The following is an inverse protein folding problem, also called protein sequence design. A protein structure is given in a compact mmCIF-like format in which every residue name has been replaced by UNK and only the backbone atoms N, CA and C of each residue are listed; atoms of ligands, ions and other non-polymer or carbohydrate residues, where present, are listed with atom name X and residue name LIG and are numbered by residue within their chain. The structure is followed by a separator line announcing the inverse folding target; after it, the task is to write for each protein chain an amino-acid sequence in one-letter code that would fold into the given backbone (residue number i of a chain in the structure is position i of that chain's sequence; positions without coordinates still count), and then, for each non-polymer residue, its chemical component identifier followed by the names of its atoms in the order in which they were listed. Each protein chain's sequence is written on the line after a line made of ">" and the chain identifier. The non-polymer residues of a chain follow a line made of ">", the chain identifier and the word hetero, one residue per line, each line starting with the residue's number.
data_IF_645274522355
#
_entry.id   IF_645274522355
#
_cell.length_a   1.000
_cell.length_b   1.000
_cell.length_c   1.000
_cell.angle_alpha   90.00
_cell.angle_beta   90.00
_cell.angle_gamma   90.00
#
_symmetry.space_group_name_H-M   'P 1'
#
loop_
_entity.id
_entity.type
_entity.pdbx_description
1 polymer ?
#
# COMPACT_ATOMS: atom_id res chain seq x y z
N UNK A 1 -9.06 -36.43 -36.20
CA UNK A 1 -8.30 -36.69 -35.04
C UNK A 1 -7.48 -35.41 -34.40
N UNK A 2 -6.49 -35.31 -35.27
CA UNK A 2 -5.35 -34.34 -34.93
C UNK A 2 -6.04 -32.89 -34.64
N UNK A 3 -7.57 -32.26 -35.45
CA UNK A 3 -7.44 -31.02 -35.11
C UNK A 3 -8.23 -30.49 -33.36
N UNK A 4 -8.79 -31.57 -33.18
CA UNK A 4 -9.33 -32.03 -31.39
C UNK A 4 -8.45 -31.26 -30.64
N UNK A 5 -7.32 -32.37 -31.52
CA UNK A 5 -5.86 -32.68 -29.88
C UNK A 5 -5.41 -31.14 -30.26
N UNK A 6 -5.15 -30.40 -31.26
CA UNK A 6 -4.77 -29.13 -31.24
C UNK A 6 -5.39 -27.99 -30.11
N UNK A 7 -6.93 -28.10 -31.00
CA UNK A 7 -7.70 -27.48 -30.22
C UNK A 7 -7.90 -27.80 -28.53
N UNK A 8 -8.31 -28.82 -28.06
CA UNK A 8 -7.63 -29.08 -26.52
C UNK A 8 -6.26 -28.44 -26.27
N UNK A 9 -4.97 -28.79 -27.35
CA UNK A 9 -3.85 -28.57 -26.36
C UNK A 9 -3.93 -26.75 -25.97
N UNK A 10 -4.41 -26.30 -27.29
CA UNK A 10 -4.04 -24.79 -27.58
C UNK A 10 -4.96 -24.51 -26.41
N UNK A 11 -5.98 -24.93 -26.26
CA UNK A 11 -7.31 -24.28 -25.01
C UNK A 11 -6.74 -24.49 -23.54
N UNK A 12 -5.81 -25.26 -22.85
CA UNK A 12 -5.54 -25.36 -22.37
C UNK A 12 -4.30 -25.06 -21.75
N UNK A 13 -3.88 -24.79 -22.67
CA UNK A 13 -2.65 -23.60 -22.35
C UNK A 13 -3.48 -22.04 -22.23
N UNK A 14 -4.04 -21.55 -23.00
CA UNK A 14 -4.59 -20.24 -22.65
C UNK A 14 -5.61 -20.50 -21.59
N UNK A 15 -6.06 -21.35 -21.23
CA UNK A 15 -6.78 -21.99 -20.04
C UNK A 15 -5.55 -21.92 -18.55
N UNK A 16 -4.72 -22.20 -18.62
CA UNK A 16 -3.77 -22.21 -17.65
C UNK A 16 -2.87 -21.13 -17.84
N UNK A 17 -2.64 -20.08 -18.70
CA UNK A 17 -2.23 -19.16 -18.89
C UNK A 17 -3.59 -17.62 -18.03
N UNK A 18 -4.28 -17.74 -18.57
CA UNK A 18 -5.48 -17.03 -17.54
C UNK A 18 -5.80 -17.37 -16.50
N UNK A 19 -6.01 -18.60 -15.74
CA UNK A 19 -6.01 -19.25 -14.81
C UNK A 19 -4.83 -18.92 -13.70
N UNK A 20 -3.74 -18.72 -14.25
CA UNK A 20 -2.54 -18.10 -13.35
C UNK A 20 -2.80 -16.92 -13.14
N UNK A 21 -2.82 -16.00 -14.09
CA UNK A 21 -2.85 -14.47 -14.30
C UNK A 21 -4.09 -14.21 -13.02
N UNK A 22 -5.23 -14.64 -13.54
CA UNK A 22 -6.59 -14.67 -12.45
C UNK A 22 -6.16 -14.90 -10.72
N UNK A 23 -5.49 -16.36 -10.69
CA UNK A 23 -4.85 -16.64 -9.55
C UNK A 23 -4.25 -15.27 -8.48
N UNK A 24 -3.10 -15.07 -9.58
CA UNK A 24 -2.45 -14.08 -8.90
C UNK A 24 -3.10 -12.86 -8.72
N UNK A 25 -4.04 -12.37 -9.22
CA UNK A 25 -5.21 -11.05 -8.88
C UNK A 25 -5.72 -11.55 -7.72
N UNK A 26 -6.29 -12.80 -7.85
CA UNK A 26 -7.46 -13.04 -6.54
C UNK A 26 -6.36 -13.41 -5.48
N UNK A 27 -5.43 -13.69 -5.17
CA UNK A 27 -4.39 -14.13 -4.83
C UNK A 27 -4.91 -13.06 -3.05
N UNK A 28 -4.66 -11.97 -3.08
CA UNK A 28 -4.49 -11.23 -1.78
C UNK A 28 -5.99 -11.08 -1.06
N UNK A 29 -6.81 -11.57 -1.71
CA UNK A 29 -8.51 -10.77 -1.67
C UNK A 29 -8.84 -12.29 -0.48
N UNK A 30 -8.53 -13.75 -1.65
CA UNK A 30 -8.48 -14.57 -0.69
C UNK A 30 -7.62 -15.15 0.50
N UNK A 31 -6.33 -14.94 0.29
CA UNK A 31 -5.40 -14.77 1.56
C UNK A 31 -4.93 -13.83 2.08
N UNK A 32 -5.68 -12.88 2.39
CA UNK A 32 -5.26 -11.42 2.85
C UNK A 32 -4.00 -11.85 4.22
N UNK A 33 -2.95 -11.02 3.98
CA UNK A 33 -1.81 -10.72 4.77
C UNK A 33 -2.40 -10.84 6.34
N UNK A 34 -1.71 -11.38 7.49
CA UNK A 34 -2.33 -11.12 8.75
C UNK A 34 -2.22 -9.57 9.35
N UNK A 35 -3.19 -8.91 10.08
CA UNK A 35 -3.36 -8.07 10.39
C UNK A 35 -2.19 -7.64 11.22
N UNK A 36 -1.25 -6.35 10.98
CA UNK A 36 0.12 -6.22 11.42
C UNK A 36 -0.12 -5.57 13.07
N UNK A 37 0.34 -5.63 14.08
CA UNK A 37 0.32 -4.80 15.31
C UNK A 37 1.77 -4.29 15.98
N UNK A 38 2.34 -3.25 15.12
CA UNK A 38 3.57 -2.87 15.29
C UNK A 38 3.33 -1.69 16.84
N UNK A 39 4.22 -1.47 17.34
CA UNK A 39 4.06 -0.48 18.51
C UNK A 39 5.15 0.15 18.45
N UNK A 40 5.01 1.68 18.62
CA UNK A 40 5.83 2.33 18.89
C UNK A 40 6.55 2.13 20.33
N UNK A 41 8.15 2.76 20.22
CA UNK A 41 9.04 2.48 21.68
C UNK A 41 8.82 4.09 21.94
N UNK A 42 9.31 4.28 22.94
CA UNK A 42 9.23 5.95 23.40
C UNK A 42 10.33 6.64 22.99
N UNK A 43 11.56 5.72 22.18
CA UNK A 43 12.51 7.03 21.51
C UNK A 43 11.69 6.99 20.07
N UNK A 44 11.32 6.07 19.51
CA UNK A 44 10.32 6.49 17.97
C UNK A 44 9.40 7.53 18.04
N UNK A 45 9.23 8.08 19.63
CA UNK A 45 8.13 8.59 19.59
C UNK A 45 8.54 10.09 19.79
N UNK A 46 9.88 10.24 19.66
CA UNK A 46 10.76 11.30 20.08
C UNK A 46 10.31 12.50 18.59
N UNK A 47 10.00 13.66 18.51
CA UNK A 47 9.70 14.13 17.26
C UNK A 47 9.10 14.14 16.48
N UNK A 48 7.12 14.17 16.81
CA UNK A 48 6.29 13.91 15.94
C UNK A 48 6.86 15.65 14.91
N UNK A 49 6.54 14.84 13.93
CA UNK A 49 6.85 15.97 12.73
C UNK A 49 4.96 16.14 11.99
N UNK A 50 4.64 15.42 11.70
CA UNK A 50 3.37 15.84 11.15
C UNK A 50 1.93 14.61 11.31
N UNK A 51 0.83 15.34 11.67
CA UNK A 51 -0.04 13.74 11.75
C UNK A 51 -1.28 13.83 10.49
N UNK A 52 -2.10 13.30 9.95
CA UNK A 52 -2.95 13.16 8.89
C UNK A 52 -3.84 11.76 9.39
N UNK A 53 -4.52 11.77 8.28
CA UNK A 53 -5.67 10.35 7.74
C UNK A 53 -5.13 9.94 6.45
N UNK A 54 -5.38 8.93 6.44
CA UNK A 54 -5.69 8.25 4.34
C UNK A 54 -7.05 8.64 4.60
N UNK A 55 -7.56 8.95 3.64
CA UNK A 55 -8.34 9.24 2.83
C UNK A 55 -8.88 8.43 1.45
N UNK A 56 -10.13 7.80 0.95
CA UNK A 56 -10.45 7.43 -0.05
C UNK A 56 -10.41 8.70 -0.92
N UNK A 57 -8.82 8.56 -1.98
CA UNK A 57 -9.22 10.14 -3.06
C UNK A 57 -9.44 9.76 -4.39
N UNK A 58 -10.35 8.25 -4.52
CA UNK A 58 -11.12 8.49 -5.73
C UNK A 58 -12.16 7.75 -5.28
N UNK A 59 -13.40 8.26 -4.70
CA UNK A 59 -14.73 7.69 -4.31
C UNK A 59 -15.40 6.82 -5.47
N UNK A 60 -15.35 6.94 -6.28
CA UNK A 60 -15.90 6.09 -7.52
C UNK A 60 -15.12 4.78 -8.05
N UNK A 61 -14.34 4.46 -7.04
CA UNK A 61 -13.39 3.24 -7.21
C UNK A 61 -13.61 2.62 -5.57
N UNK A 62 -14.65 1.39 -6.15
CA UNK A 62 -15.13 0.72 -4.62
C UNK A 62 -13.18 -0.34 -4.21
N UNK A 63 -12.82 -0.60 -5.02
CA UNK A 63 -11.68 -1.87 -5.06
C UNK A 63 -10.71 -0.44 -4.13
N UNK A 64 -10.07 0.03 -4.60
CA UNK A 64 -9.21 0.50 -3.91
C UNK A 64 -9.44 2.15 -2.81
N UNK A 65 -9.73 1.44 -1.92
CA UNK A 65 -10.27 2.35 -0.28
C UNK A 65 -9.02 2.26 0.40
N UNK A 66 -8.87 3.35 1.25
CA UNK A 66 -8.13 3.44 1.86
C UNK A 66 -8.54 4.62 3.11
N UNK A 67 -8.05 3.89 4.61
CA UNK A 67 -8.55 4.99 5.84
C UNK A 67 -7.93 4.30 7.04
N UNK A 68 -7.69 5.26 7.54
CA UNK A 68 -6.86 5.48 9.27
C UNK A 68 -5.26 6.56 9.52
N UNK A 69 -5.69 6.41 10.62
CA UNK A 69 -4.74 7.57 11.07
C UNK A 69 -3.24 7.35 11.21
N UNK A 70 -2.72 8.23 10.39
CA UNK A 70 -1.13 8.49 10.71
C UNK A 70 -0.23 9.47 11.12
N UNK A 71 1.14 8.94 11.66
CA UNK A 71 1.72 9.79 12.63
C UNK A 71 3.47 9.74 12.02
N UNK A 72 4.21 10.76 11.55
CA UNK A 72 5.44 11.08 10.76
C UNK A 72 6.23 11.34 11.92
N UNK A 73 7.01 10.85 12.12
CA UNK A 73 8.30 11.01 13.07
C UNK A 73 9.60 11.44 12.65
N UNK A 74 10.67 12.11 12.78
CA UNK A 74 11.16 12.47 12.43
C UNK A 74 12.20 11.18 11.82
N UNK A 75 12.19 9.83 12.54
CA UNK A 75 12.75 8.61 11.97
C UNK A 75 11.92 7.61 11.57
N UNK A 76 10.30 7.70 11.14
CA UNK A 76 9.41 6.46 11.52
C UNK A 76 7.98 7.15 10.98
N UNK A 77 7.40 6.43 9.86
CA UNK A 77 6.17 6.47 9.55
C UNK A 77 5.25 5.85 10.30
N UNK A 78 4.60 6.05 11.15
CA UNK A 78 3.40 4.97 12.00
C UNK A 78 2.06 4.78 11.15
N UNK A 79 1.19 4.00 11.20
CA UNK A 79 -0.01 3.67 10.47
C UNK A 79 -0.38 3.17 11.73
N UNK A 80 -1.92 3.87 12.02
CA UNK A 80 -2.19 3.54 13.57
C UNK A 80 -3.36 2.17 13.44
N UNK A 81 -3.58 1.88 14.76
CA UNK A 81 -4.13 0.76 14.63
C UNK A 81 -5.75 0.71 13.54
N UNK A 82 -6.28 1.48 13.56
CA UNK A 82 -7.55 2.10 12.56
C UNK A 82 -7.15 2.01 11.42
N UNK A 83 -5.95 1.70 10.83
CA UNK A 83 -5.70 1.59 9.04
C UNK A 83 -5.87 0.13 8.67
N UNK A 84 -7.21 0.82 7.22
CA UNK A 84 -7.20 -0.36 6.46
C UNK A 84 -6.88 0.42 5.57
N UNK A 85 -6.45 -0.69 4.07
CA UNK A 85 -6.81 -0.28 3.13
C UNK A 85 -7.03 -1.59 2.39
N UNK A 86 -7.72 -1.56 1.03
CA UNK A 86 -8.36 -2.35 0.30
C UNK A 86 -7.45 -3.39 -0.41
N UNK A 87 -7.41 -4.72 -0.32
CA UNK A 87 -6.29 -5.79 -0.94
C UNK A 87 -6.06 -5.47 -2.47
N UNK A 88 -4.68 -5.47 -2.69
CA UNK A 88 -4.43 -5.35 -4.00
C UNK A 88 -2.74 -6.02 -3.90
N UNK A 89 -2.12 -6.32 -5.09
CA UNK A 89 -1.29 -7.31 -5.51
C UNK A 89 0.09 -6.11 -4.94
N UNK A 90 0.76 -5.00 -5.09
CA UNK A 90 2.24 -4.21 -4.42
C UNK A 90 1.65 -3.01 -4.13
N UNK A 91 1.02 -2.41 -2.49
CA UNK A 91 1.26 -1.45 -2.28
C UNK A 91 2.12 -1.18 -1.40
N UNK A 92 2.73 0.15 -1.80
CA UNK A 92 3.97 0.97 -1.35
C UNK A 92 3.13 2.21 -0.17
N UNK A 93 4.44 2.53 0.55
CA UNK A 93 4.26 3.57 1.77
C UNK A 93 4.98 4.51 0.96
N UNK A 94 4.34 5.91 0.51
CA UNK A 94 5.26 6.82 -0.05
C UNK A 94 5.28 7.84 0.96
N UNK A 95 6.07 8.76 1.21
CA UNK A 95 6.54 9.62 2.23
C UNK A 95 6.62 11.38 0.89
N UNK A 96 5.82 11.75 0.76
CA UNK A 96 5.82 13.03 0.31
C UNK A 96 6.17 14.35 0.51
N UNK A 97 6.85 15.55 0.10
CA UNK A 97 6.99 16.71 0.74
C UNK A 97 5.47 17.64 0.58
N UNK A 98 4.16 16.88 1.11
CA UNK A 98 3.01 18.40 0.51
C UNK A 98 2.44 17.84 1.78
N UNK A 99 1.90 18.46 1.91
CA UNK A 99 0.24 18.06 2.69
C UNK A 99 -0.73 17.80 1.91
N UNK A 100 -1.98 17.00 2.26
CA UNK A 100 -3.64 16.86 1.21
C UNK A 100 -3.14 16.35 0.14
N UNK A 101 -2.53 15.96 0.00
CA UNK A 101 -2.72 14.29 -1.05
C UNK A 101 -3.72 14.12 -1.79
N UNK A 102 -4.49 14.41 -2.98
CA UNK A 102 -6.07 13.83 -3.43
C UNK A 102 -5.52 13.05 -4.32
N UNK A 103 -5.08 13.17 -5.17
CA UNK A 103 -4.87 12.21 -6.55
C UNK A 103 -3.23 11.64 -6.68
N UNK A 104 -3.01 10.21 -7.39
CA UNK A 104 -2.15 9.78 -7.76
C UNK A 104 -1.12 10.68 -8.29
N UNK A 105 -1.66 11.71 -9.49
CA UNK A 105 -0.85 12.51 -10.20
C UNK A 105 0.03 13.42 -9.42
N UNK A 106 -0.62 13.87 -8.21
CA UNK A 106 -0.21 14.89 -7.36
C UNK A 106 0.96 14.44 -6.73
N UNK A 107 1.31 12.61 -6.35
CA UNK A 107 2.32 11.77 -5.92
C UNK A 107 3.07 12.19 -6.90
N UNK A 108 3.01 11.69 -8.37
CA UNK A 108 4.23 11.51 -9.52
C UNK A 108 4.59 12.46 -9.77
N UNK A 109 3.65 13.33 -9.76
CA UNK A 109 4.63 15.31 -9.87
C UNK A 109 4.99 16.04 -8.83
N UNK A 110 5.41 15.20 -7.91
CA UNK A 110 6.09 15.21 -6.87
C UNK A 110 7.12 14.09 -6.08
N UNK A 111 8.57 14.76 -5.55
CA UNK A 111 9.27 14.28 -5.42
C UNK A 111 8.80 13.24 -4.05
N UNK A 112 8.91 12.34 -3.97
CA UNK A 112 8.86 11.41 -2.71
C UNK A 112 9.65 10.16 -2.71
N UNK A 113 9.71 9.38 -1.23
CA UNK A 113 10.45 8.74 -0.53
C UNK A 113 9.62 7.46 -0.74
N UNK A 114 10.32 6.04 -1.19
CA UNK A 114 9.66 4.76 -1.69
C UNK A 114 9.87 4.20 0.24
N UNK A 115 9.05 4.51 1.07
CA UNK A 115 9.53 3.76 2.81
C UNK A 115 9.40 2.08 2.61
N UNK A 116 8.35 0.89 1.47
CA UNK A 116 8.81 0.13 1.25
C UNK A 116 7.13 -0.78 0.65
N UNK A 117 7.56 -1.55 0.85
CA UNK A 117 5.75 -2.26 0.41
C UNK A 117 5.12 -2.24 1.31
N UNK A 118 3.84 -2.09 1.51
CA UNK A 118 2.47 -2.37 2.24
C UNK A 118 2.49 -3.94 3.35
N UNK A 119 2.90 -4.13 4.34
CA UNK A 119 2.97 -5.63 5.29
C UNK A 119 1.52 -6.13 4.77
N UNK A 120 0.79 -5.56 5.39
CA UNK A 120 -0.74 -5.79 5.93
C UNK A 120 -1.75 -4.83 5.56
N UNK A 121 -2.80 -5.42 5.20
CA UNK A 121 -4.14 -4.24 4.85
C UNK A 121 -4.74 -3.99 5.63
N UNK A 122 -4.73 -4.59 7.10
CA UNK A 122 -5.16 -3.63 8.51
C UNK A 122 -4.39 -3.76 9.61
N UNK A 123 -4.22 -3.09 10.28
CA UNK A 123 -3.35 -2.71 11.90
C UNK A 123 -2.26 -1.84 11.59
N UNK A 124 -1.78 -1.86 12.86
CA UNK A 124 -0.56 -0.59 13.30
C UNK A 124 0.90 -1.47 12.30
N UNK A 125 1.54 -0.24 11.32
CA UNK A 125 2.47 -0.56 10.84
C UNK A 125 3.40 0.72 10.97
N UNK A 126 4.63 -0.04 11.25
CA UNK A 126 6.16 1.43 11.01
C UNK A 126 6.90 1.00 9.82
N UNK A 127 7.36 2.19 9.55
CA UNK A 127 8.28 2.24 8.76
C UNK A 127 8.90 3.18 8.79
N UNK A 128 10.31 2.76 8.70
CA UNK A 128 11.79 3.42 8.60
C UNK A 128 11.95 4.94 7.78
N UNK A 129 12.03 6.04 8.10
CA UNK A 129 12.22 7.18 7.34
C UNK A 129 13.79 7.14 7.22
N UNK A 130 14.28 7.21 5.82
CA UNK A 130 16.03 7.17 5.65
C UNK A 130 16.33 8.13 6.09
N UNK A 131 17.55 7.97 6.55
CA UNK A 131 18.52 8.72 7.25
C UNK A 131 18.94 10.10 6.56
N UNK A 132 18.66 11.62 6.76
CA UNK A 132 19.22 12.74 5.94
C UNK A 132 18.04 13.34 5.54
N UNK A 133 16.70 12.83 5.48
CA UNK A 133 15.31 13.59 5.27
C UNK A 133 15.23 14.52 6.37
N UNK A 134 14.83 15.71 5.90
CA UNK A 134 14.35 16.97 6.59
C UNK A 134 13.75 17.32 6.30
N UNK A 135 12.90 17.68 7.59
CA UNK A 135 11.15 18.13 7.65
C UNK A 135 11.56 19.48 7.82
N UNK A 136 10.73 20.38 6.72
CA UNK A 136 10.59 21.56 7.70
C UNK A 136 9.29 21.97 8.18
N UNK A 137 9.65 22.70 9.27
CA UNK A 137 8.58 23.12 10.37
C UNK A 137 7.16 23.96 9.29
N UNK A 138 5.89 23.00 9.31
CA UNK A 138 5.07 23.63 9.14
C UNK A 138 4.37 22.99 7.36
N UNK A 139 5.63 21.84 6.82
CA UNK A 139 5.05 21.57 5.86
C UNK A 139 3.79 20.22 5.76
#
# INVERSE_FOLDING_TARGET
>A
MFRWLTAFLFGGVLGAAFGVALGFFLFPYVFPPPEAMDQLTQAEQTKLVAKGNFIQANPNDPIHTGKGAVSVYAGTVFLHDDFEVGPGPDFHVYLVPRADIRSADEVSNTMYVDLGRLRAFKGSQKYAVPAGLTFEPGA
#
